data_IF_618763686644
#
_entry.id   IF_618763686644
#
_cell.length_a   1.000
_cell.length_b   1.000
_cell.length_c   1.000
_cell.angle_alpha   90.00
_cell.angle_beta   90.00
_cell.angle_gamma   90.00
#
_symmetry.space_group_name_H-M   'P 1'
#
loop_
_entity.id
_entity.type
_entity.pdbx_description
1 polymer ?
#
# COMPACT_ATOMS: atom_id res chain seq x y z
N UNK A 1 7.12 -9.61 -10.00
CA UNK A 1 6.27 -10.27 -8.97
C UNK A 1 7.02 -9.71 -7.81
N UNK A 2 7.33 -8.42 -7.53
CA UNK A 2 8.08 -8.28 -6.58
C UNK A 2 7.03 -7.05 -5.34
N UNK A 3 5.78 -7.15 -5.54
CA UNK A 3 5.08 -6.20 -4.46
C UNK A 3 5.58 -4.52 -4.83
N UNK A 4 4.27 -3.48 -3.88
CA UNK A 4 4.38 -2.28 -4.46
C UNK A 4 5.86 -1.34 -3.97
N UNK A 5 5.06 -0.64 -3.37
CA UNK A 5 6.09 0.74 -2.99
C UNK A 5 5.82 1.18 -1.74
N UNK A 6 5.31 0.59 -0.91
CA UNK A 6 5.15 0.94 0.53
C UNK A 6 6.66 1.27 1.57
N UNK A 7 7.43 0.72 1.35
CA UNK A 7 8.52 1.26 2.22
C UNK A 7 9.32 2.51 1.68
N UNK A 8 8.52 3.01 0.81
CA UNK A 8 8.71 4.35 0.38
C UNK A 8 8.29 5.45 1.20
N UNK A 9 7.30 4.91 1.84
CA UNK A 9 6.04 5.35 2.95
C UNK A 9 6.64 5.42 4.26
N UNK A 10 7.06 6.62 5.59
CA UNK A 10 7.27 6.83 6.96
C UNK A 10 5.98 6.00 7.43
N UNK A 11 4.91 5.96 6.94
CA UNK A 11 3.35 5.32 7.25
C UNK A 11 2.98 4.22 6.29
N UNK A 12 3.57 2.92 6.29
CA UNK A 12 2.95 2.25 5.74
C UNK A 12 2.47 0.85 6.65
N UNK A 13 1.80 -0.19 5.92
CA UNK A 13 1.00 -1.43 6.49
C UNK A 13 2.40 -2.56 5.86
N UNK A 14 3.06 -2.26 4.91
CA UNK A 14 3.89 -3.08 4.08
C UNK A 14 4.92 -3.43 4.90
N UNK A 15 6.31 -4.11 4.42
CA UNK A 15 7.21 -3.51 5.14
C UNK A 15 8.51 -3.04 4.44
N UNK A 16 9.42 -2.83 5.18
CA UNK A 16 10.28 -1.23 4.52
C UNK A 16 10.99 -1.87 3.66
N UNK A 17 11.07 -3.20 3.41
CA UNK A 17 12.02 -3.80 2.09
C UNK A 17 11.03 -3.61 0.55
N UNK A 18 10.34 -3.83 1.04
CA UNK A 18 8.82 -3.16 -0.13
C UNK A 18 9.03 -1.88 -0.54
N UNK A 19 10.01 -1.31 -1.88
CA UNK A 19 10.56 -0.12 -2.00
C UNK A 19 10.28 0.02 -3.13
N UNK A 20 9.15 -0.84 -4.38
CA UNK A 20 9.39 -0.31 -5.75
C UNK A 20 10.63 -0.70 -6.41
N UNK A 21 11.60 -1.47 -5.84
CA UNK A 21 12.68 -1.70 -6.72
C UNK A 21 12.58 -2.63 -8.39
N UNK A 22 11.65 -3.23 -8.42
CA UNK A 22 11.23 -3.99 -9.86
C UNK A 22 10.57 -2.91 -10.58
N UNK A 23 9.80 -1.79 -9.93
CA UNK A 23 9.49 -1.13 -10.86
C UNK A 23 10.51 0.17 -11.06
N UNK A 24 11.57 0.40 -10.35
CA UNK A 24 12.35 1.60 -10.69
C UNK A 24 13.56 0.97 -11.69
N UNK A 25 13.51 -0.38 -11.86
CA UNK A 25 14.06 -1.43 -12.59
C UNK A 25 13.90 -1.03 -14.39
N UNK A 26 12.21 -1.08 -13.88
CA UNK A 26 11.48 -0.87 -15.37
C UNK A 26 11.38 0.11 -16.01
N UNK A 27 11.21 1.28 -15.07
CA UNK A 27 11.42 2.41 -15.65
C UNK A 27 12.66 3.09 -16.24
N UNK A 28 14.28 2.67 -15.59
CA UNK A 28 14.78 2.92 -16.07
C UNK A 28 15.34 2.15 -17.68
N UNK A 29 15.03 1.17 -17.91
CA UNK A 29 14.73 0.26 -18.79
C UNK A 29 13.93 1.16 -20.09
N UNK A 30 12.59 1.71 -19.43
CA UNK A 30 11.98 2.52 -20.53
C UNK A 30 10.76 1.69 -20.68
N UNK A 31 10.60 0.87 -19.62
CA UNK A 31 9.35 0.05 -19.45
C UNK A 31 8.08 0.98 -19.47
N UNK A 32 6.86 0.66 -20.08
CA UNK A 32 5.82 1.31 -19.90
C UNK A 32 5.30 1.46 -18.19
N UNK A 33 5.14 2.56 -17.61
CA UNK A 33 4.41 2.61 -16.39
C UNK A 33 3.27 3.64 -16.69
N UNK A 34 1.80 3.02 -15.50
CA UNK A 34 0.82 3.91 -15.39
C UNK A 34 0.09 4.00 -14.22
N UNK A 35 -0.27 5.36 -14.01
CA UNK A 35 -0.85 5.44 -12.58
C UNK A 35 -0.25 5.15 -11.31
N UNK A 36 1.11 5.93 -11.46
CA UNK A 36 2.43 6.02 -10.43
C UNK A 36 2.07 6.85 -9.44
N UNK A 37 0.79 7.99 -9.03
CA UNK A 37 0.08 8.10 -8.59
C UNK A 37 -0.98 7.55 -7.94
N UNK A 38 -1.99 6.89 -8.16
CA UNK A 38 -2.85 5.99 -7.59
C UNK A 38 -2.54 5.01 -6.69
N UNK A 39 -2.09 5.67 -5.54
CA UNK A 39 -2.04 5.31 -4.10
C UNK A 39 -2.91 5.03 -3.07
N UNK A 40 -3.40 3.85 -2.40
CA UNK A 40 -4.22 3.92 -1.58
C UNK A 40 -3.53 3.76 -0.22
N UNK A 41 -4.50 4.93 0.82
CA UNK A 41 -4.48 5.28 1.81
C UNK A 41 -5.35 4.30 3.05
N UNK A 42 -4.74 3.78 3.85
CA UNK A 42 -5.86 2.78 4.77
C UNK A 42 -6.10 4.22 5.91
N UNK A 43 -7.25 4.75 6.34
CA UNK A 43 -7.21 5.59 7.30
C UNK A 43 -6.96 4.70 8.47
N UNK A 44 -7.03 3.82 9.25
CA UNK A 44 -6.90 3.73 10.72
C UNK A 44 -5.72 2.58 10.61
N UNK A 45 -4.41 2.49 10.86
CA UNK A 45 -3.64 2.21 11.08
C UNK A 45 -2.85 2.35 13.11
N UNK A 46 -2.65 1.52 13.92
CA UNK A 46 -2.25 1.75 15.06
C UNK A 46 -0.87 2.52 15.01
N UNK A 47 -0.77 3.93 15.20
CA UNK A 47 0.32 4.79 15.48
C UNK A 47 1.50 4.10 16.97
N UNK A 48 2.74 4.03 16.46
CA UNK A 48 3.33 3.83 16.98
C UNK A 48 5.15 4.04 16.76
N UNK A 49 5.86 4.95 17.65
CA UNK A 49 6.74 5.48 17.60
C UNK A 49 7.76 4.61 17.08
N UNK A 50 7.94 3.65 17.06
CA UNK A 50 8.65 2.18 16.63
C UNK A 50 8.72 2.64 14.99
N UNK A 51 9.82 2.17 14.76
CA UNK A 51 10.25 2.08 12.92
C UNK A 51 9.61 0.58 12.93
N UNK A 52 9.18 0.69 10.90
CA UNK A 52 8.91 -0.75 10.49
C UNK A 52 7.34 -0.39 9.99
N UNK A 53 7.10 -1.71 10.25
CA UNK A 53 5.76 -1.94 9.18
C UNK A 53 4.12 -1.51 10.34
N UNK A 54 3.22 -0.36 10.05
CA UNK A 54 2.24 -0.25 11.07
C UNK A 54 1.20 -1.84 10.72
N UNK A 55 0.89 -1.67 12.09
CA UNK A 55 -0.31 -2.71 12.21
C UNK A 55 -1.36 -1.96 11.38
N UNK A 56 -2.49 -2.87 10.85
CA UNK A 56 -3.58 -2.23 10.70
C UNK A 56 -4.80 -2.63 11.62
N UNK A 57 -5.37 -1.46 11.75
CA UNK A 57 -6.82 -1.45 12.47
C UNK A 57 -7.88 -2.00 11.24
N UNK A 58 -8.72 -3.08 11.28
CA UNK A 58 -9.22 -3.53 10.06
C UNK A 58 -10.66 -1.96 10.00
N UNK A 59 -11.17 -1.86 8.79
CA UNK A 59 -12.16 -1.41 8.10
C UNK A 59 -13.02 -1.74 8.91
N UNK A 60 -13.29 -2.87 9.25
CA UNK A 60 -14.64 -3.74 10.03
C UNK A 60 -14.59 -3.22 11.32
N UNK A 61 -13.35 -2.52 12.22
CA UNK A 61 -13.68 -2.51 13.31
C UNK A 61 -14.69 -0.85 13.51
N UNK A 62 -14.48 -0.04 12.07
CA UNK A 62 -15.37 1.16 12.12
C UNK A 62 -16.83 0.78 11.52
N UNK A 63 -16.91 -0.21 10.62
CA UNK A 63 -18.09 -0.85 10.35
C UNK A 63 -19.22 -1.40 11.56
N UNK A 64 -18.06 -1.92 12.21
CA UNK A 64 -19.01 -1.97 13.49
C UNK A 64 -19.62 -1.48 14.72
N UNK A 65 -18.61 0.34 14.57
CA UNK A 65 -19.57 1.08 15.34
C UNK A 65 -18.32 1.76 16.05
N UNK A 66 -16.89 1.61 15.94
CA UNK A 66 -15.85 2.41 16.39
C UNK A 66 -16.14 3.68 15.20
N UNK A 67 -16.00 4.54 16.53
CA UNK A 67 -15.45 6.26 16.26
C UNK A 67 -14.24 7.02 15.92
N UNK A 68 -14.42 7.99 15.31
CA UNK A 68 -12.69 9.08 15.14
C UNK A 68 -13.17 9.86 16.07
N UNK A 69 -12.31 10.10 16.80
CA UNK A 69 -12.02 11.57 17.67
C UNK A 69 -10.79 12.13 17.73
N UNK A 70 -11.16 13.79 17.77
CA UNK A 70 -9.83 14.80 17.62
C UNK A 70 -9.42 14.61 19.03
N UNK A 71 -8.19 15.50 19.47
CA UNK A 71 -7.49 15.51 20.62
C UNK A 71 -8.61 15.97 21.71
N UNK A 72 -9.61 16.78 21.77
CA UNK A 72 -10.51 17.00 22.79
C UNK A 72 -11.84 16.43 22.54
N UNK A 73 -11.77 15.10 22.20
CA UNK A 73 -12.70 14.10 22.24
C UNK A 73 -14.30 14.06 21.13
N UNK A 74 -13.42 14.80 20.26
CA UNK A 74 -15.02 15.49 19.59
C UNK A 74 -14.70 14.81 18.27
N UNK A 75 -15.82 14.16 18.01
CA UNK A 75 -15.93 12.93 16.76
C UNK A 75 -16.27 14.14 15.51
N UNK A 76 -14.99 14.06 14.63
CA UNK A 76 -14.93 14.92 13.11
C UNK A 76 -14.97 14.64 12.11
N UNK A 77 -15.58 13.32 11.56
CA UNK A 77 -16.23 12.69 10.16
C UNK A 77 -16.96 11.86 10.44
N UNK A 78 -17.58 11.38 9.57
CA UNK A 78 -18.26 9.54 9.37
C UNK A 78 -17.37 8.74 8.91
N UNK A 79 -17.21 7.35 9.84
CA UNK A 79 -16.27 7.03 9.63
C UNK A 79 -16.14 5.25 8.35
N UNK A 80 -17.75 5.46 8.08
CA UNK A 80 -18.86 4.52 6.97
C UNK A 80 -17.71 4.84 5.55
N UNK A 81 -17.59 6.21 5.46
CA UNK A 81 -17.16 6.61 4.27
C UNK A 81 -16.06 6.50 3.54
N UNK A 82 -15.87 6.45 1.99
CA UNK A 82 -14.75 5.95 1.85
C UNK A 82 -13.56 5.82 2.33
N UNK A 83 -13.04 4.82 2.03
CA UNK A 83 -10.95 5.01 2.82
C UNK A 83 -10.34 6.42 2.00
N UNK A 84 -10.51 7.05 0.83
CA UNK A 84 -10.24 8.40 0.61
C UNK A 84 -10.53 9.61 1.73
N UNK A 85 -11.60 9.65 1.82
CA UNK A 85 -12.61 10.43 2.49
C UNK A 85 -12.20 10.69 3.74
N UNK A 86 -12.23 9.13 4.70
CA UNK A 86 -11.60 9.24 5.41
C UNK A 86 -10.80 9.34 6.11
N UNK A 87 -9.17 9.10 5.20
CA UNK A 87 -7.92 9.53 5.24
C UNK A 87 -7.80 10.96 5.33
N UNK A 88 -8.64 11.37 3.88
CA UNK A 88 -8.22 12.84 4.34
C UNK A 88 -8.77 13.70 5.11
N UNK A 89 -10.17 13.44 6.14
CA UNK A 89 -10.40 14.09 6.98
C UNK A 89 -9.36 13.98 8.19
N UNK A 90 -8.55 12.79 8.15
CA UNK A 90 -7.78 12.27 9.46
C UNK A 90 -6.80 13.63 8.99
N UNK A 91 -6.27 13.37 7.77
CA UNK A 91 -4.97 14.41 8.05
C UNK A 91 -5.20 15.79 8.25
N UNK A 92 -6.44 16.19 7.92
CA UNK A 92 -6.70 17.66 8.14
C UNK A 92 -6.94 17.35 9.61
N UNK A 93 -7.56 16.95 10.06
CA UNK A 93 -7.62 17.28 11.73
C UNK A 93 -6.54 16.92 12.34
N UNK A 94 -5.60 15.98 12.16
CA UNK A 94 -4.10 15.99 12.56
C UNK A 94 -3.47 17.35 12.64
N UNK A 95 -3.85 18.19 11.19
CA UNK A 95 -2.51 19.27 11.01
C UNK A 95 -3.22 20.14 11.90
N UNK A 96 -4.94 20.64 11.61
CA UNK A 96 -5.46 21.47 12.54
C UNK A 96 -5.43 21.31 14.20
N UNK A 97 -5.18 19.72 14.88
CA UNK A 97 -4.62 19.80 16.01
C UNK A 97 -3.01 19.87 16.68
N UNK A 98 -2.37 19.91 15.66
CA UNK A 98 -0.95 19.96 15.49
C UNK A 98 -0.59 18.18 16.49
N UNK A 99 -1.44 17.39 16.12
CA UNK A 99 -1.05 15.90 16.33
C UNK A 99 -0.40 15.02 15.35
N UNK A 100 0.56 13.76 15.85
CA UNK A 100 0.82 12.98 15.19
C UNK A 100 -0.48 11.87 14.53
N UNK A 101 -1.19 11.89 15.08
CA UNK A 101 -2.56 10.85 15.22
C UNK A 101 -3.95 11.41 15.18
N UNK A 102 -4.95 10.54 15.44
CA UNK A 102 -5.99 10.78 15.78
C UNK A 102 -6.67 9.53 16.76
N UNK A 103 -7.79 9.46 17.80
CA UNK A 103 -8.41 9.07 18.09
C UNK A 103 -9.29 7.54 17.79
N UNK A 104 -9.19 6.53 17.68
CA UNK A 104 -10.28 5.78 17.53
C UNK A 104 -10.61 5.23 18.53
N UNK A 105 -12.44 5.07 19.04
CA UNK A 105 -13.17 4.23 20.29
C UNK A 105 -13.49 3.12 19.80
N UNK A 106 -13.15 2.22 20.24
CA UNK A 106 -13.77 0.81 20.43
C UNK A 106 -14.66 0.40 21.14
N UNK A 107 -14.97 1.39 22.58
CA UNK A 107 -15.31 1.16 23.49
C UNK A 107 -17.26 0.80 23.00
N UNK A 108 -17.81 1.27 22.09
CA UNK A 108 -19.19 2.08 21.22
C UNK A 108 -19.79 -0.22 21.15
N UNK A 109 -18.39 -0.76 20.51
CA UNK A 109 -18.50 -2.08 19.90
C UNK A 109 -18.75 -2.88 21.40
N UNK A 110 -18.49 -2.61 22.27
CA UNK A 110 -18.41 -3.63 23.88
C UNK A 110 -17.34 -4.56 23.49
N UNK A 111 -17.13 -4.75 24.77
CA UNK A 111 -15.77 -5.96 25.47
C UNK A 111 -16.00 -7.07 24.51
N UNK A 112 -16.87 -7.97 24.76
CA UNK A 112 -17.49 -8.86 24.00
C UNK A 112 -17.05 -9.18 22.39
N UNK A 113 -17.50 -8.00 21.50
CA UNK A 113 -17.25 -8.31 20.54
C UNK A 113 -15.99 -7.85 20.02
N UNK A 114 -15.40 -6.91 20.77
CA UNK A 114 -13.90 -6.64 20.78
C UNK A 114 -12.93 -8.04 20.75
N UNK A 115 -13.15 -8.58 21.56
CA UNK A 115 -12.71 -10.09 22.08
C UNK A 115 -12.99 -11.14 20.67
N UNK A 116 -13.80 -11.43 20.46
CA UNK A 116 -14.58 -12.15 19.66
C UNK A 116 -14.28 -11.89 18.32
N UNK A 117 -14.61 -10.48 17.65
CA UNK A 117 -14.40 -10.23 16.41
C UNK A 117 -13.22 -9.94 16.08
N UNK A 118 -12.50 -9.19 16.74
CA UNK A 118 -10.95 -8.51 16.73
C UNK A 118 -9.74 -9.17 17.82
N UNK A 119 -10.02 -9.95 17.82
CA UNK A 119 -8.57 -10.88 19.11
C UNK A 119 -7.23 -10.28 18.75
N UNK A 120 -7.33 -10.48 17.37
CA UNK A 120 -5.42 -10.01 16.69
C UNK A 120 -5.14 -8.64 17.30
N UNK A 121 -6.36 -7.71 16.94
CA UNK A 121 -6.53 -6.14 17.25
C UNK A 121 -6.52 -5.86 18.69
N UNK A 122 -6.84 -6.33 19.23
CA UNK A 122 -7.04 -6.13 20.78
C UNK A 122 -5.58 -6.70 21.36
N UNK A 123 -5.11 -8.07 21.32
CA UNK A 123 -3.61 -8.69 21.34
C UNK A 123 -2.09 -7.20 21.03
N UNK A 124 -2.87 -6.57 20.03
CA UNK A 124 -1.61 -6.01 19.65
C UNK A 124 -1.63 -4.64 20.12
N UNK A 125 -2.99 -4.03 20.14
CA UNK A 125 -3.01 -3.02 21.00
C UNK A 125 -3.24 -3.00 22.88
N UNK A 126 -3.00 -4.17 23.52
CA UNK A 126 -2.08 -4.41 24.75
C UNK A 126 -0.53 -4.37 24.70
N UNK A 127 0.00 -5.21 23.52
CA UNK A 127 1.50 -5.04 23.40
C UNK A 127 1.92 -3.98 22.99
N UNK A 128 1.10 -3.09 22.74
CA UNK A 128 1.68 -1.50 22.48
C UNK A 128 1.35 -0.75 23.78
N UNK A 129 0.95 -1.10 24.37
CA UNK A 129 0.19 -0.58 25.71
C UNK A 129 -1.14 0.13 25.72
N UNK A 130 -1.83 0.15 25.01
CA UNK A 130 -3.45 0.48 24.77
C UNK A 130 -4.46 0.03 25.20
N UNK A 131 -5.08 -0.24 26.05
CA UNK A 131 -6.59 -1.34 26.22
C UNK A 131 -7.51 -0.59 25.50
N UNK A 132 -8.26 -0.97 24.35
CA UNK A 132 -8.92 -0.60 23.35
C UNK A 132 -10.48 -0.45 24.26
N UNK A 133 -10.72 -1.93 25.10
CA UNK A 133 -11.91 -2.11 25.95
C UNK A 133 -11.72 -0.54 27.32
N UNK A 134 -10.65 -0.16 27.46
CA UNK A 134 -10.80 1.22 28.70
C UNK A 134 -10.94 2.73 28.26
N UNK A 135 -10.22 2.43 27.05
CA UNK A 135 -9.34 3.73 26.24
C UNK A 135 -9.94 4.04 24.54
N UNK A 136 -9.49 4.66 23.88
CA UNK A 136 -9.21 4.62 22.21
C UNK A 136 -8.01 4.80 22.11
N UNK A 137 -7.62 3.87 21.27
CA UNK A 137 -6.48 3.74 20.47
C UNK A 137 -5.76 5.10 19.55
N UNK A 138 -4.68 5.42 19.71
CA UNK A 138 -4.42 6.28 18.64
C UNK A 138 -4.11 5.58 17.45
N UNK A 139 -4.84 6.49 15.98
CA UNK A 139 -4.27 6.01 14.79
C UNK A 139 -3.85 7.16 13.81
N UNK A 140 -3.21 6.25 12.86
CA UNK A 140 -2.42 7.51 11.35
C UNK A 140 -2.90 6.59 10.27
N UNK A 141 -2.91 7.39 9.42
CA UNK A 141 -3.19 6.76 7.89
C UNK A 141 -2.18 6.55 7.57
N UNK A 142 -2.38 5.10 6.72
CA UNK A 142 -0.93 4.72 6.20
C UNK A 142 -1.20 3.75 4.63
N UNK A 143 -0.11 4.28 3.53
CA UNK A 143 0.09 3.82 2.65
C UNK A 143 -0.25 2.55 2.77
N UNK A 144 -1.52 1.80 2.04
CA UNK A 144 -1.64 0.37 2.09
C UNK A 144 -1.56 -0.42 0.80
N UNK A 145 -1.72 -0.01 -0.12
CA UNK A 145 -1.92 -0.67 -1.82
C UNK A 145 -1.34 0.15 -2.55
N UNK A 146 -0.78 -0.50 -3.58
CA UNK A 146 -0.48 0.93 -5.06
C UNK A 146 -1.18 -0.13 -6.07
N UNK A 147 -1.92 1.10 -7.09
CA UNK A 147 -2.60 0.26 -7.74
C UNK A 147 -2.57 0.86 -9.01
N UNK A 148 -1.24 1.57 -9.20
CA UNK A 148 -0.50 2.05 -10.06
C UNK A 148 0.71 0.83 -10.93
N UNK A 149 1.69 1.33 -11.57
CA UNK A 149 2.77 -0.04 -11.55
C UNK A 149 3.17 0.19 -12.82
N UNK A 150 4.12 -0.82 -13.51
CA UNK A 150 4.35 -1.57 -14.80
C UNK A 150 2.88 -1.79 -15.36
N UNK A 151 2.49 -1.09 -16.73
CA UNK A 151 1.60 -1.26 -17.69
C UNK A 151 1.69 -2.75 -18.11
N UNK A 152 0.59 -3.10 -18.09
CA UNK A 152 0.73 -4.89 -18.34
C UNK A 152 -0.83 -4.96 -19.60
N UNK A 153 -0.38 -5.82 -20.41
CA UNK A 153 -2.18 -6.37 -21.13
C UNK A 153 -2.98 -7.48 -20.37
N UNK A 154 -3.67 -7.78 -20.81
CA UNK A 154 -4.76 -8.77 -20.12
C UNK A 154 -3.96 -10.51 -19.95
N UNK A 155 -2.93 -10.66 -20.51
CA UNK A 155 -1.60 -11.59 -20.09
C UNK A 155 -0.72 -11.33 -19.52
N UNK A 156 -0.51 -9.94 -18.55
CA UNK A 156 0.52 -9.43 -18.16
C UNK A 156 1.46 -9.49 -18.61
N UNK A 157 1.59 -9.14 -20.10
CA UNK A 157 2.51 -8.99 -20.79
C UNK A 157 2.84 -7.18 -20.77
N UNK A 158 4.13 -6.84 -20.40
CA UNK A 158 4.41 -5.37 -20.78
C UNK A 158 4.88 -4.93 -22.26
N UNK A 159 5.01 -3.65 -22.13
CA UNK A 159 6.24 -3.17 -23.22
C UNK A 159 7.13 -3.89 -23.74
N UNK A 160 8.02 -4.38 -22.66
CA UNK A 160 9.19 -4.85 -23.45
C UNK A 160 8.85 -6.77 -23.57
N UNK A 161 9.50 -7.03 -24.81
CA UNK A 161 8.93 -7.58 -25.35
C UNK A 161 9.87 -9.56 -24.11
N UNK A 162 9.25 -10.55 -23.26
CA UNK A 162 9.73 -11.13 -22.53
C UNK A 162 9.76 -10.95 -21.28
N UNK A 163 8.99 -9.94 -21.13
CA UNK A 163 9.17 -9.06 -19.67
C UNK A 163 7.29 -9.04 -19.26
N UNK A 164 7.21 -9.66 -18.16
CA UNK A 164 5.91 -9.57 -17.45
C UNK A 164 5.94 -8.90 -16.49
N UNK A 165 4.77 -8.70 -15.76
CA UNK A 165 4.48 -8.17 -14.46
C UNK A 165 2.97 -8.57 -13.70
N UNK A 166 2.91 -8.93 -12.70
CA UNK A 166 1.61 -9.28 -11.48
C UNK A 166 2.01 -9.13 -10.50
N UNK A 167 0.73 -9.15 -10.10
CA UNK A 167 0.36 -8.49 -8.35
C UNK A 167 0.54 -6.97 -8.51
N UNK A 168 1.38 -6.56 -6.89
CA UNK A 168 0.85 -4.94 -6.79
C UNK A 168 1.90 -4.04 -7.72
N UNK A 169 2.95 -5.04 -8.32
CA UNK A 169 3.95 -4.13 -9.26
C UNK A 169 3.34 -3.95 -10.50
N UNK A 170 2.48 -4.04 -10.82
CA UNK A 170 1.74 -4.21 -12.16
C UNK A 170 0.09 -3.06 -12.20
N UNK A 171 0.52 -2.39 -13.30
CA UNK A 171 -0.95 -2.37 -13.23
C UNK A 171 -1.61 -2.07 -14.90
N UNK A 172 -2.75 -3.35 -14.64
CA UNK A 172 -3.57 -4.01 -14.95
C UNK A 172 -4.64 -3.45 -15.18
N UNK A 173 -5.22 -2.40 -14.74
CA UNK A 173 -6.71 -1.26 -14.91
C UNK A 173 -7.33 -1.83 -13.81
N UNK A 174 -7.53 -3.18 -13.12
CA UNK A 174 -8.56 -3.61 -12.91
C UNK A 174 -9.20 -3.08 -11.19
N UNK A 175 -8.14 -2.18 -11.00
CA UNK A 175 -8.31 -1.59 -9.25
C UNK A 175 -9.01 0.25 -9.32
N UNK A 176 -8.32 0.28 -10.64
CA UNK A 176 -9.08 1.77 -10.91
C UNK A 176 -7.87 2.92 -9.67
N UNK A 177 -8.35 3.89 -9.31
CA UNK A 177 -7.91 4.57 -8.42
C UNK A 177 -8.35 4.72 -7.07
N UNK A 178 -8.95 3.62 -6.74
CA UNK A 178 -9.78 3.39 -5.43
C UNK A 178 -9.95 1.65 -5.50
N UNK A 179 -8.90 0.39 -4.80
CA UNK A 179 -9.17 -0.21 -4.70
C UNK A 179 -10.05 -0.93 -3.91
N UNK A 180 -11.40 -1.80 -4.18
CA UNK A 180 -11.88 -2.41 -3.40
C UNK A 180 -10.78 -3.69 -2.44
N UNK A 181 -11.48 -3.72 -0.97
CA UNK A 181 -11.12 -4.41 -0.23
C UNK A 181 -10.79 -6.00 -0.26
N UNK A 182 -9.96 -6.61 -0.09
CA UNK A 182 -9.07 -8.07 -0.39
C UNK A 182 -9.27 -8.62 -2.36
N UNK A 183 -9.91 -7.63 -2.62
CA UNK A 183 -9.62 -7.89 -4.43
C UNK A 183 -8.45 -8.06 -4.99
N UNK A 184 -7.25 -7.55 -4.34
CA UNK A 184 -5.90 -7.87 -4.77
C UNK A 184 -5.36 -9.06 -4.96
N UNK A 185 -5.43 -9.77 -3.89
CA UNK A 185 -5.27 -11.50 -4.06
C UNK A 185 -5.89 -12.18 -5.20
N UNK A 186 -7.05 -12.30 -5.23
CA UNK A 186 -7.75 -12.73 -6.54
C UNK A 186 -7.28 -11.78 -7.93
N UNK A 187 -7.06 -10.64 -8.07
CA UNK A 187 -6.28 -10.08 -9.19
C UNK A 187 -4.91 -10.79 -9.40
N UNK A 188 -4.28 -10.83 -8.27
CA UNK A 188 -2.67 -11.75 -8.32
C UNK A 188 -2.73 -12.76 -8.80
N UNK A 189 -3.59 -13.94 -8.32
CA UNK A 189 -4.18 -15.15 -8.69
C UNK A 189 -4.00 -15.47 -10.05
N UNK A 190 -5.15 -14.46 -10.63
CA UNK A 190 -6.12 -14.67 -12.00
C UNK A 190 -4.65 -13.86 -12.91
N UNK A 191 -4.10 -12.88 -12.55
CA UNK A 191 -2.91 -12.61 -13.77
C UNK A 191 -1.77 -13.23 -13.70
N UNK A 192 -1.26 -13.57 -12.59
CA UNK A 192 -0.31 -14.43 -12.58
C UNK A 192 -0.18 -15.83 -13.24
N UNK A 193 -1.08 -16.50 -13.61
CA UNK A 193 -2.32 -17.58 -13.52
C UNK A 193 -2.26 -17.24 -15.37
N UNK A 194 -2.60 -16.21 -15.92
CA UNK A 194 -2.60 -15.28 -17.12
C UNK A 194 -1.42 -15.29 -17.83
N UNK A 195 -0.70 -14.76 -17.02
CA UNK A 195 0.78 -14.92 -17.20
C UNK A 195 1.38 -16.08 -17.86
N UNK A 196 1.58 -17.49 -16.61
CA UNK A 196 2.16 -18.43 -16.51
C UNK A 196 1.70 -19.46 -18.32
N UNK A 197 0.15 -19.10 -18.37
CA UNK A 197 -0.08 -19.46 -19.50
C UNK A 197 0.58 -18.89 -20.93
N UNK A 198 0.63 -17.82 -20.67
CA UNK A 198 1.09 -17.25 -21.84
C UNK A 198 2.93 -17.57 -22.67
N UNK A 199 3.13 -17.51 -21.03
CA UNK A 199 5.01 -17.97 -21.20
C UNK A 199 4.89 -19.37 -21.69
N UNK A 200 4.18 -20.06 -21.54
CA UNK A 200 4.02 -21.83 -21.57
C UNK A 200 3.49 -22.00 -23.24
N UNK A 201 2.51 -21.02 -23.69
CA UNK A 201 2.08 -20.99 -25.09
C UNK A 201 2.22 -20.41 -26.10
N UNK A 202 2.76 -19.15 -25.52
CA UNK A 202 2.61 -17.84 -26.68
C UNK A 202 4.31 -17.47 -26.94
N UNK A 203 4.40 -17.09 -27.97
CA UNK A 203 5.73 -16.88 -28.83
C UNK A 203 7.21 -16.70 -27.61
N UNK A 204 7.99 -17.32 -27.48
CA UNK A 204 9.11 -17.03 -26.97
C UNK A 204 9.84 -15.81 -27.45
N UNK A 205 10.37 -15.33 -26.51
CA UNK A 205 11.36 -14.06 -26.67
C UNK A 205 12.60 -14.65 -27.78
N UNK A 206 13.02 -13.90 -28.46
CA UNK A 206 14.44 -14.24 -29.26
C UNK A 206 15.41 -14.40 -28.01
N UNK A 207 16.69 -15.13 -27.85
CA UNK A 207 17.51 -15.39 -27.22
C UNK A 207 18.57 -13.83 -26.94
N UNK A 208 18.44 -13.19 -25.61
CA UNK A 208 19.42 -12.31 -25.81
C UNK A 208 20.61 -12.73 -25.49
N UNK A 209 21.45 -12.35 -26.67
CA UNK A 209 23.03 -12.59 -27.08
C UNK A 209 24.29 -11.34 -26.15
N UNK A 210 23.59 -10.49 -25.53
CA UNK A 210 24.65 -9.42 -25.01
C UNK A 210 24.81 -9.87 -23.44
N UNK A 211 26.08 -10.06 -23.27
CA UNK A 211 26.49 -10.14 -21.98
C UNK A 211 26.45 -8.99 -21.02
N UNK A 212 25.61 -9.20 -19.86
CA UNK A 212 25.25 -8.44 -19.16
C UNK A 212 26.72 -7.46 -17.95
N UNK A 213 27.29 -6.59 -18.23
CA UNK A 213 28.15 -5.71 -17.61
C UNK A 213 27.94 -5.81 -15.85
N UNK A 214 27.63 -6.79 -15.26
CA UNK A 214 27.56 -6.96 -13.69
C UNK A 214 28.23 -6.09 -12.65
N UNK A 215 29.34 -5.15 -13.47
CA UNK A 215 30.39 -4.30 -12.77
C UNK A 215 29.24 -3.18 -12.49
N UNK A 216 28.25 -2.69 -12.97
CA UNK A 216 27.12 -1.81 -12.68
C UNK A 216 26.69 -2.30 -11.68
N UNK A 217 26.07 -3.34 -11.27
CA UNK A 217 25.34 -3.92 -10.08
C UNK A 217 26.02 -4.35 -8.55
N UNK A 218 27.32 -3.80 -8.44
CA UNK A 218 28.12 -4.04 -7.79
C UNK A 218 28.23 -3.30 -5.80
N UNK A 219 27.66 -2.11 -6.23
CA UNK A 219 27.02 -1.63 -5.16
C UNK A 219 25.71 -1.29 -5.03
N UNK A 220 24.88 -2.00 -4.09
CA UNK A 220 24.01 -2.55 -4.03
C UNK A 220 23.20 -1.49 -3.64
N UNK A 221 23.65 -0.32 -2.11
CA UNK A 221 22.73 0.71 -1.44
C UNK A 221 22.63 1.29 -2.75
N UNK A 222 23.95 2.13 -3.46
CA UNK A 222 24.17 3.44 -4.61
C UNK A 222 22.45 2.81 -5.44
N UNK A 223 22.69 1.58 -5.95
CA UNK A 223 21.79 1.01 -6.67
C UNK A 223 19.77 1.28 -6.57
N UNK A 224 19.97 0.32 -4.88
CA UNK A 224 18.45 0.73 -4.32
C UNK A 224 18.08 2.45 -4.36
N UNK A 225 19.53 2.89 -3.88
CA UNK A 225 18.82 4.60 -3.77
C UNK A 225 18.15 5.05 -5.05
N UNK A 226 19.23 4.78 -6.37
CA UNK A 226 18.96 5.14 -7.80
C UNK A 226 17.63 4.80 -7.73
N UNK A 227 16.99 3.55 -7.72
CA UNK A 227 15.73 3.24 -8.46
C UNK A 227 14.70 3.64 -7.07
N UNK A 228 14.76 3.91 -5.90
CA UNK A 228 13.91 4.62 -4.94
C UNK A 228 13.66 6.32 -5.70
N UNK A 229 14.54 6.70 -5.89
CA UNK A 229 14.86 8.19 -6.30
C UNK A 229 13.80 8.31 -7.90
N UNK A 230 13.92 7.45 -8.94
CA UNK A 230 13.39 6.99 -10.08
C UNK A 230 11.60 7.14 -9.98
N UNK A 231 11.55 6.25 -8.68
CA UNK A 231 10.12 5.93 -8.56
C UNK A 231 9.46 7.16 -7.75
N UNK A 232 10.00 7.73 -7.02
CA UNK A 232 9.39 9.15 -6.08
C UNK A 232 9.25 10.29 -7.30
N UNK A 233 10.46 10.23 -8.22
CA UNK A 233 10.08 11.53 -9.36
C UNK A 233 9.16 11.14 -10.04
N UNK A 234 8.51 9.66 -10.30
CA UNK A 234 7.65 9.14 -11.20
C UNK A 234 6.41 9.44 -10.83
N UNK A 235 6.35 9.30 -9.25
CA UNK A 235 4.79 9.49 -8.78
C UNK A 235 4.51 10.88 -8.87
N UNK A 236 5.83 11.65 -8.46
CA UNK A 236 5.48 13.70 -8.42
C UNK A 236 5.27 13.80 -9.92
N UNK A 237 5.33 13.47 -10.65
CA UNK A 237 5.72 13.97 -11.96
C UNK A 237 4.39 13.51 -12.21
N UNK A 238 3.38 12.51 -12.05
CA UNK A 238 1.95 12.23 -12.24
C UNK A 238 1.26 13.64 -11.71
N UNK A 239 1.28 13.20 -10.29
CA UNK A 239 0.72 14.10 -9.31
C UNK A 239 0.90 15.34 -9.57
N UNK A 240 1.52 16.06 -10.60
CA UNK A 240 1.60 17.56 -11.27
C UNK A 240 0.94 17.82 -12.41
N UNK A 241 0.39 16.70 -13.32
CA UNK A 241 -0.35 16.56 -14.00
C UNK A 241 -1.71 16.75 -13.88
N UNK A 242 -2.09 16.70 -13.25
CA UNK A 242 -3.34 16.66 -12.73
C UNK A 242 -3.84 18.10 -12.69
#
# INVERSE_FOLDING_TARGET
ACGGIGGLYQNSTNYPHIAGDGLGIAMKHQVEVEHLDYIQIHPTTLFSRSKGRRFLISESVRGEGALLYDKNGQRFTNELQPRDIVSQAIFAQMEKDGTEFVLEDMRPLGEKTIREHFPNIYQHCIEEGFDPIKEPIPVVPAQHYFMGGIKVDLSSRTSMKGLYACGETSCNGVHGKNRLASNSLLESLVFARRAAYDMLFGQAPDPCQAEPDLKRYEDKEVLLEDYHQVVLEGIERMRGNE
#
